data_IF_066775965863
#
_entry.id   IF_066775965863
#
_cell.length_a   1.000
_cell.length_b   1.000
_cell.length_c   1.000
_cell.angle_alpha   90.00
_cell.angle_beta   90.00
_cell.angle_gamma   90.00
#
_symmetry.space_group_name_H-M   'P 1'
#
loop_
_entity.id
_entity.type
_entity.pdbx_description
1 polymer ?
#
# COMPACT_ATOMS: atom_id res chain seq x y z
N UNK A 1 3.80 -15.67 4.33
CA UNK A 1 3.63 -14.91 4.84
C UNK A 1 2.59 -14.69 5.44
N UNK A 2 2.64 -14.51 7.01
CA UNK A 2 0.79 -13.93 7.66
C UNK A 2 0.69 -12.78 7.34
N UNK A 3 -0.74 -13.08 6.62
CA UNK A 3 -1.89 -11.82 6.23
C UNK A 3 -3.35 -12.30 7.75
N UNK A 4 -3.55 -11.15 7.50
CA UNK A 4 -3.20 -9.54 7.51
C UNK A 4 -1.43 -8.98 7.86
N UNK A 5 -1.52 -8.40 7.04
CA UNK A 5 0.04 -7.48 7.29
C UNK A 5 -0.29 -6.12 7.56
N UNK A 6 -0.08 -5.63 8.57
CA UNK A 6 0.36 -3.61 8.75
C UNK A 6 1.30 -3.51 8.16
N UNK A 7 1.19 -2.38 7.19
CA UNK A 7 2.40 -1.44 7.58
C UNK A 7 2.40 -0.47 8.09
N UNK A 8 2.62 0.03 9.07
CA UNK A 8 2.99 1.41 9.65
C UNK A 8 3.85 2.50 8.53
N UNK A 9 3.82 3.53 8.86
CA UNK A 9 4.12 4.93 7.47
C UNK A 9 4.79 5.73 8.96
N UNK A 10 6.62 5.47 9.39
CA UNK A 10 6.66 6.29 9.84
C UNK A 10 7.45 7.54 9.20
N UNK A 11 7.11 8.78 9.79
CA UNK A 11 6.91 9.58 9.28
C UNK A 11 8.26 10.78 10.43
N UNK A 12 8.68 9.86 11.18
CA UNK A 12 10.39 10.84 11.71
C UNK A 12 11.21 11.46 10.75
N UNK A 13 11.36 10.40 9.60
CA UNK A 13 12.53 10.86 8.78
C UNK A 13 11.90 12.01 7.70
N UNK A 14 12.98 12.64 7.66
CA UNK A 14 12.33 14.32 6.75
C UNK A 14 11.59 13.70 5.38
N UNK A 15 12.69 12.77 4.56
CA UNK A 15 12.19 11.84 3.24
C UNK A 15 10.70 11.68 3.30
N UNK A 16 10.22 10.63 4.84
CA UNK A 16 8.88 10.11 4.70
C UNK A 16 8.54 11.69 5.06
N UNK A 17 8.29 12.91 5.30
CA UNK A 17 7.79 13.70 5.55
C UNK A 17 7.16 13.96 3.95
N UNK A 18 8.08 14.26 3.26
CA UNK A 18 8.27 14.85 1.60
C UNK A 18 7.19 14.38 1.07
N UNK A 19 7.74 12.68 1.02
CA UNK A 19 6.71 11.25 -0.39
C UNK A 19 5.42 11.17 0.53
N UNK A 20 5.56 10.94 1.97
CA UNK A 20 4.53 10.32 2.49
C UNK A 20 3.21 11.28 2.73
N UNK A 21 2.86 12.32 1.95
CA UNK A 21 1.95 13.13 1.97
C UNK A 21 0.57 12.57 2.72
N UNK A 22 -0.21 12.80 3.71
CA UNK A 22 -1.58 12.71 3.66
C UNK A 22 -1.99 12.44 5.01
N UNK A 23 -2.73 11.41 5.02
CA UNK A 23 -3.39 11.30 6.58
C UNK A 23 -2.91 9.43 6.97
N UNK A 24 -2.90 9.37 5.84
CA UNK A 24 -2.79 7.95 5.75
C UNK A 24 -1.27 7.21 7.30
N UNK A 25 -1.52 6.05 8.22
CA UNK A 25 -0.69 6.04 9.03
C UNK A 25 -0.19 4.68 9.10
N UNK A 26 -1.16 3.57 8.22
CA UNK A 26 -0.65 2.42 7.58
C UNK A 26 -1.10 1.89 6.61
N UNK A 27 -0.99 1.05 5.89
CA UNK A 27 -1.28 -0.13 4.97
C UNK A 27 -1.66 -1.36 5.87
N UNK A 28 -2.90 -1.76 5.53
CA UNK A 28 -3.43 -3.77 5.24
C UNK A 28 -3.53 -4.28 4.15
N UNK A 29 -2.58 -5.40 4.16
CA UNK A 29 -2.60 -6.02 2.78
C UNK A 29 -3.17 -7.25 3.37
N UNK A 30 -4.63 -7.34 2.85
CA UNK A 30 -5.69 -8.83 2.64
C UNK A 30 -4.35 -9.95 2.21
N UNK A 31 -5.33 -11.38 3.25
CA UNK A 31 -4.74 -12.33 2.60
C UNK A 31 -5.23 -13.13 1.37
N UNK A 32 -6.57 -12.26 0.29
CA UNK A 32 -7.44 -12.20 -0.52
C UNK A 32 -6.70 -11.66 -1.67
N UNK A 33 -5.94 -10.53 -1.38
CA UNK A 33 -5.39 -9.46 -2.24
C UNK A 33 -5.96 -7.98 -1.80
N UNK A 34 -6.98 -8.09 -0.93
CA UNK A 34 -7.46 -6.41 -0.69
C UNK A 34 -6.18 -6.04 0.08
N UNK A 35 -6.27 -4.59 -0.35
CA UNK A 35 -5.56 -3.31 0.20
C UNK A 35 -6.51 -2.92 1.33
N UNK A 36 -6.62 -2.32 2.45
CA UNK A 36 -7.02 -0.74 3.59
C UNK A 36 -5.98 -0.30 3.83
N UNK A 37 -6.11 1.09 3.86
CA UNK A 37 -5.77 2.15 4.41
C UNK A 37 -5.72 2.41 6.04
N UNK A 38 -5.51 2.64 6.85
CA UNK A 38 -5.90 2.85 8.05
C UNK A 38 -5.57 4.73 8.28
N UNK A 39 -6.35 5.96 8.26
CA UNK A 39 -5.96 6.92 8.81
C UNK A 39 -6.24 7.30 10.19
N UNK A 40 -5.84 8.74 10.23
CA UNK A 40 -4.79 9.12 11.85
C UNK A 40 -6.02 8.97 12.54
N UNK A 41 -7.55 9.47 11.61
CA UNK A 41 -8.43 9.55 12.26
C UNK A 41 -8.90 8.05 13.33
N UNK A 42 -7.88 7.14 13.06
CA UNK A 42 -8.44 5.63 13.00
C UNK A 42 -9.21 4.76 12.15
N UNK A 43 -10.13 5.56 11.20
CA UNK A 43 -10.62 4.61 10.51
C UNK A 43 -10.18 3.91 9.19
N UNK A 44 -10.42 2.40 9.40
CA UNK A 44 -9.92 1.96 8.03
C UNK A 44 -10.56 2.25 7.29
N UNK A 45 -10.21 2.20 5.74
CA UNK A 45 -11.00 1.77 4.76
C UNK A 45 -10.09 1.24 3.53
N UNK A 46 -11.53 0.40 3.06
CA UNK A 46 -10.51 -0.60 1.78
C UNK A 46 -10.50 0.50 0.65
N UNK A 47 -9.88 0.27 -0.15
CA UNK A 47 -9.00 0.86 -1.25
C UNK A 47 -9.10 0.05 -2.22
N UNK A 48 -8.95 0.42 -3.63
CA UNK A 48 -8.61 -0.56 -5.11
C UNK A 48 -7.27 0.22 -5.24
N UNK A 49 -6.75 -0.19 -5.45
CA UNK A 49 -5.33 -0.08 -6.56
C UNK A 49 -5.48 0.08 -7.55
N UNK A 50 -4.87 1.42 -8.18
CA UNK A 50 -5.03 1.39 -9.93
C UNK A 50 -3.72 1.04 -10.72
N UNK A 51 -4.04 0.82 -11.86
CA UNK A 51 -2.64 -0.03 -12.52
C UNK A 51 -2.13 0.66 -12.77
N UNK A 52 -1.71 2.28 -12.77
CA UNK A 52 -0.50 2.85 -12.29
C UNK A 52 0.17 3.20 -11.63
N UNK A 53 -0.28 2.06 -10.68
CA UNK A 53 0.97 2.00 -9.30
C UNK A 53 2.10 1.58 -9.66
N UNK A 54 3.64 2.63 -9.16
CA UNK A 54 4.87 1.40 -9.43
C UNK A 54 5.32 1.24 -8.62
N UNK A 55 6.56 -0.14 -8.66
CA UNK A 55 7.25 -0.23 -7.81
C UNK A 55 8.68 -0.25 -8.39
N UNK A 56 9.06 0.19 -6.99
CA UNK A 56 10.82 0.64 -7.30
C UNK A 56 11.43 -0.24 -6.28
N UNK A 57 13.10 0.15 -6.25
CA UNK A 57 13.68 -0.94 -4.99
C UNK A 57 13.81 -0.23 -3.73
N UNK A 58 13.80 0.76 -3.76
CA UNK A 58 13.67 1.60 -2.58
C UNK A 58 12.59 2.83 -2.20
N UNK A 59 11.89 2.60 -3.12
CA UNK A 59 10.44 3.49 -3.34
C UNK A 59 9.09 2.84 -4.03
N UNK A 60 8.14 2.67 -3.38
CA UNK A 60 6.42 2.13 -4.25
C UNK A 60 5.57 3.68 -3.63
N UNK A 61 5.13 3.95 -5.57
CA UNK A 61 4.36 4.97 -5.45
C UNK A 61 2.78 4.20 -5.46
N UNK A 62 2.21 4.06 -4.59
CA UNK A 62 0.72 3.39 -4.40
C UNK A 62 0.03 4.00 -5.01
N UNK A 63 -1.12 4.14 -6.41
CA UNK A 63 -2.15 5.06 -6.78
C UNK A 63 -3.00 4.28 -6.30
N UNK A 64 -4.69 5.02 -5.44
CA UNK A 64 -5.14 4.03 -4.93
C UNK A 64 -6.94 4.97 -5.42
N UNK A 65 -7.70 4.34 -5.19
CA UNK A 65 -8.94 5.00 -5.35
C UNK A 65 -9.81 4.24 -4.21
N UNK A 66 -10.70 5.39 -3.76
CA UNK A 66 -11.78 5.42 -2.45
C UNK A 66 -12.83 5.52 -3.07
N UNK A 67 -13.66 5.05 -3.80
CA UNK A 67 -15.11 4.90 -4.09
C UNK A 67 -14.36 6.23 -5.72
N UNK A 68 -14.86 7.20 -5.77
CA UNK A 68 -14.44 8.48 -6.78
C UNK A 68 -13.30 8.80 -6.80
N UNK A 69 -12.78 9.52 -5.85
CA UNK A 69 -11.54 9.85 -5.28
C UNK A 69 -10.30 9.07 -5.23
N UNK A 70 -9.18 9.51 -6.24
CA UNK A 70 -8.08 8.80 -6.28
C UNK A 70 -6.93 10.00 -5.47
N UNK A 71 -6.39 9.23 -4.72
CA UNK A 71 -5.46 9.53 -3.87
C UNK A 71 -3.84 8.46 -4.42
N UNK A 72 -2.54 9.22 -4.49
CA UNK A 72 -1.28 8.62 -4.32
C UNK A 72 -0.57 8.74 -3.39
N UNK A 73 -0.04 7.65 -2.73
CA UNK A 73 0.91 7.62 -1.42
C UNK A 73 2.35 7.06 -2.06
N UNK A 74 3.51 7.95 -2.02
CA UNK A 74 4.62 7.58 -2.09
C UNK A 74 5.67 7.07 -1.01
N UNK A 75 5.80 5.59 -1.00
CA UNK A 75 6.60 4.94 0.22
C UNK A 75 7.81 4.72 -0.06
N UNK A 76 8.59 5.76 0.47
CA UNK A 76 10.43 5.37 0.57
C UNK A 76 10.53 4.15 1.94
N UNK A 77 11.49 3.63 1.04
CA UNK A 77 12.40 2.73 2.27
C UNK A 77 11.93 2.90 3.49
N UNK A 78 12.75 4.20 3.95
CA UNK A 78 12.81 4.83 5.24
C UNK A 78 11.55 4.81 5.68
N UNK A 79 9.95 5.26 5.22
CA UNK A 79 8.97 5.28 5.80
C UNK A 79 8.42 3.86 6.45
N UNK A 80 9.05 2.83 5.44
CA UNK A 80 7.96 2.02 6.32
C UNK A 80 9.03 0.55 6.86
N UNK A 81 10.54 0.69 6.38
CA UNK A 81 11.34 0.14 6.98
C UNK A 81 11.61 -1.34 5.99
N UNK A 82 13.09 -1.23 5.57
CA UNK A 82 13.23 -2.58 3.82
C UNK A 82 12.40 -3.61 4.40
N UNK A 83 12.06 -4.53 5.36
CA UNK A 83 11.62 -5.65 5.45
C UNK A 83 10.17 -5.43 5.20
N UNK A 84 9.26 -4.47 5.57
CA UNK A 84 8.08 -4.43 5.06
C UNK A 84 8.11 -3.46 3.96
N UNK A 85 8.71 -2.88 3.63
CA UNK A 85 8.87 -2.68 2.21
C UNK A 85 9.00 -3.55 1.07
N UNK A 86 9.96 -4.74 1.39
CA UNK A 86 10.24 -5.59 0.56
C UNK A 86 8.72 -6.55 0.63
N UNK A 87 8.43 -7.10 1.87
CA UNK A 87 6.94 -7.66 1.56
C UNK A 87 5.87 -7.00 1.19
N UNK A 88 5.47 -5.44 0.97
CA UNK A 88 4.71 -5.04 -0.01
C UNK A 88 4.91 -5.12 -1.81
N UNK A 89 6.39 -5.08 -1.59
CA UNK A 89 6.39 -5.49 -3.39
C UNK A 89 6.09 -6.33 -3.75
N UNK A 90 6.77 -7.45 -2.54
CA UNK A 90 6.09 -9.01 -3.19
C UNK A 90 4.65 -9.36 -3.17
N UNK A 91 3.89 -8.95 -2.18
CA UNK A 91 2.41 -8.81 -2.25
C UNK A 91 1.80 -7.82 -3.20
N UNK A 92 2.46 -6.76 -4.07
CA UNK A 92 2.21 -6.03 -5.33
C UNK A 92 2.23 -6.60 -6.29
N UNK A 93 3.20 -7.63 -6.33
CA UNK A 93 3.78 -8.50 -7.31
C UNK A 93 2.61 -9.60 -7.45
N UNK A 94 2.37 -10.61 -6.59
CA UNK A 94 1.54 -11.48 -6.67
C UNK A 94 0.01 -10.55 -7.00
N UNK A 95 -0.42 -9.84 -6.45
CA UNK A 95 -1.79 -9.01 -6.91
C UNK A 95 -1.72 -8.88 -8.23
N UNK A 96 -0.51 -8.33 -9.04
CA UNK A 96 -0.45 -8.20 -10.32
C UNK A 96 -0.62 -9.35 -11.21
N UNK A 97 -0.61 -10.52 -10.74
CA UNK A 97 -0.93 -11.54 -11.97
C UNK A 97 -2.18 -11.91 -11.89
N UNK A 98 -3.06 -11.09 -12.87
CA UNK A 98 -4.61 -11.17 -12.76
C UNK A 98 -4.90 -12.75 -13.85
N UNK A 99 -4.04 -13.75 -13.09
CA UNK A 99 -4.50 -15.21 -13.70
C UNK A 99 -4.97 -16.50 -13.10
N UNK A 100 -5.19 -15.72 -11.98
CA UNK A 100 -5.83 -16.87 -10.79
C UNK A 100 -6.41 -16.76 -9.84
N UNK A 101 -7.32 -15.22 -9.93
CA UNK A 101 -8.10 -14.85 -9.29
C UNK A 101 -9.64 -14.31 -10.17
N UNK A 102 -10.01 -14.84 -11.21
CA UNK A 102 -10.82 -14.42 -12.27
C UNK A 102 -11.49 -15.66 -12.80
N UNK A 103 -12.49 -16.38 -12.04
CA UNK A 103 -13.00 -17.60 -12.60
C UNK A 103 -13.42 -17.98 -11.62
N UNK A 104 -15.06 -17.85 -11.57
CA UNK A 104 -15.99 -18.23 -12.50
C UNK A 104 -17.34 -17.55 -12.60
N UNK A 105 -17.98 -16.91 -13.39
CA UNK A 105 -19.57 -16.66 -13.87
C UNK A 105 -20.32 -16.85 -13.13
#
# INVERSE_FOLDING_TARGET
>A
MRLPLSIPIDRRHWLARLFCRGDIEALVLGADGGLSVERHSGVREEVSLDAATAVFTGLVILRMRHGRQRETLALPSCATGAEAQRRLRIWLRWRARPGLISGAA
#
